data_IF_852216434483
#
_entry.id   IF_852216434483
#
_cell.length_a   1.000
_cell.length_b   1.000
_cell.length_c   1.000
_cell.angle_alpha   90.00
_cell.angle_beta   90.00
_cell.angle_gamma   90.00
#
_symmetry.space_group_name_H-M   'P 1'
#
loop_
_entity.id
_entity.type
_entity.pdbx_description
1 polymer ?
#
# COMPACT_ATOMS: atom_id res chain seq x y z
N UNK A 1 -7.26 -14.67 0.57
CA UNK A 1 -7.50 -13.19 1.45
C UNK A 1 -8.80 -12.86 2.60
N UNK A 2 -9.86 -13.74 1.71
CA UNK A 2 -10.96 -13.10 2.53
C UNK A 2 -11.70 -11.74 2.23
N UNK A 3 -10.83 -10.96 2.18
CA UNK A 3 -11.07 -9.40 2.27
C UNK A 3 -11.94 -8.87 1.32
N UNK A 4 -12.98 -8.76 1.34
CA UNK A 4 -14.43 -8.64 1.21
C UNK A 4 -15.42 -6.91 1.29
N UNK A 5 -14.46 -6.24 2.44
CA UNK A 5 -14.57 -5.22 2.33
C UNK A 5 -13.41 -4.17 2.93
N UNK A 6 -12.94 -2.70 2.71
CA UNK A 6 -11.85 -2.36 2.88
C UNK A 6 -11.50 -1.51 4.22
N UNK A 7 -11.03 -1.65 5.19
CA UNK A 7 -10.58 -1.46 6.65
C UNK A 7 -10.62 0.03 6.64
N UNK A 8 -11.45 0.39 7.78
CA UNK A 8 -10.77 2.52 7.68
C UNK A 8 -9.98 3.11 6.74
N UNK A 9 -8.84 2.53 7.61
CA UNK A 9 -7.31 3.07 7.13
C UNK A 9 -7.79 3.10 5.30
N UNK A 10 -7.82 1.99 5.22
CA UNK A 10 -8.29 2.24 3.03
C UNK A 10 -8.63 2.35 2.45
N UNK A 11 -10.23 2.85 3.54
CA UNK A 11 -11.46 4.02 2.61
C UNK A 11 -11.04 4.63 2.78
N UNK A 12 -10.27 5.51 4.00
CA UNK A 12 -10.04 6.56 3.92
C UNK A 12 -8.91 7.46 2.99
N UNK A 13 -7.85 6.62 2.36
CA UNK A 13 -6.52 6.99 2.01
C UNK A 13 -6.56 5.96 0.34
N UNK A 14 -7.25 5.40 0.21
CA UNK A 14 -7.49 4.69 -0.84
C UNK A 14 -7.93 5.52 -2.68
N UNK A 15 -9.11 6.51 -2.25
CA UNK A 15 -8.79 7.60 -3.04
C UNK A 15 -8.21 8.52 -3.47
N UNK A 16 -6.88 9.00 -2.34
CA UNK A 16 -6.25 9.98 -2.64
C UNK A 16 -5.38 9.08 -3.34
N UNK A 17 -4.81 7.94 -2.96
CA UNK A 17 -3.38 6.79 -3.30
C UNK A 17 -3.73 6.89 -4.96
N UNK A 18 -5.16 6.60 -5.26
CA UNK A 18 -5.46 6.27 -6.99
C UNK A 18 -5.66 7.39 -7.37
N UNK A 19 -5.67 8.62 -7.03
CA UNK A 19 -5.51 10.00 -7.83
C UNK A 19 -3.67 10.34 -8.22
N UNK A 20 -3.49 9.12 -7.67
CA UNK A 20 -1.74 9.99 -7.56
C UNK A 20 -1.28 11.13 -6.25
N UNK A 21 -1.74 11.30 -5.41
CA UNK A 21 -1.58 11.89 -4.19
C UNK A 21 -0.86 11.45 -2.93
N UNK A 22 -0.09 12.32 -2.69
CA UNK A 22 1.01 12.11 -1.27
C UNK A 22 -0.08 11.64 -0.04
N UNK A 23 0.10 10.98 0.59
CA UNK A 23 -1.07 10.48 2.11
C UNK A 23 0.27 10.49 3.13
N UNK A 24 -0.56 11.08 4.44
CA UNK A 24 0.25 10.78 5.52
C UNK A 24 -0.50 9.48 6.52
N UNK A 25 -0.55 8.56 6.23
CA UNK A 25 -1.57 7.53 7.40
C UNK A 25 -1.44 7.14 8.56
N UNK A 26 -1.77 7.46 9.51
CA UNK A 26 -2.00 7.07 10.90
C UNK A 26 -2.60 6.43 11.34
N UNK A 27 -2.43 4.81 11.60
CA UNK A 27 -2.70 3.77 12.05
C UNK A 27 -2.00 2.97 12.70
N UNK A 28 -2.98 2.30 13.29
CA UNK A 28 -2.13 1.48 15.12
C UNK A 28 -1.71 -0.17 13.58
N UNK A 29 -0.81 -0.92 14.55
CA UNK A 29 -0.67 -2.10 13.84
C UNK A 29 -1.88 -3.21 13.56
N UNK A 30 -1.85 -3.49 12.14
CA UNK A 30 -3.04 -4.91 12.63
C UNK A 30 -4.30 -4.24 11.37
N UNK A 31 -4.31 -2.90 11.30
CA UNK A 31 -5.47 -1.87 10.82
C UNK A 31 -5.58 -1.74 9.21
N UNK A 32 -4.80 -2.99 8.75
CA UNK A 32 -4.85 -3.00 6.81
C UNK A 32 -3.83 -1.97 6.64
N UNK A 33 -3.05 -1.42 7.03
CA UNK A 33 -2.33 -0.27 6.11
C UNK A 33 -1.84 -1.03 5.37
N UNK A 34 -0.77 -2.06 4.91
CA UNK A 34 0.16 -2.61 4.64
C UNK A 34 -0.83 -2.68 3.03
N UNK A 35 -2.03 -3.18 3.01
CA UNK A 35 -3.04 -3.20 2.03
C UNK A 35 -3.14 -1.85 1.36
N UNK A 36 -3.10 -0.75 2.35
CA UNK A 36 -3.40 0.19 1.59
C UNK A 36 -2.58 1.24 0.84
N UNK A 37 -1.48 0.47 1.40
CA UNK A 37 -0.71 1.30 0.08
C UNK A 37 -0.23 0.26 -0.99
N UNK A 38 -0.38 -1.06 -0.87
CA UNK A 38 0.31 -1.85 -2.13
C UNK A 38 -0.74 -2.22 -2.86
N UNK A 39 -2.29 -1.84 -2.62
CA UNK A 39 -3.03 -2.11 -3.61
C UNK A 39 -2.80 -0.76 -4.62
N UNK A 40 -2.32 0.38 -4.48
CA UNK A 40 -2.56 1.81 -5.60
C UNK A 40 -1.37 1.11 -6.04
N UNK A 41 -0.04 0.97 -5.56
CA UNK A 41 0.91 0.46 -6.47
C UNK A 41 1.19 -0.74 -6.95
N UNK A 42 0.08 -1.42 -6.97
CA UNK A 42 -0.05 -2.83 -7.76
C UNK A 42 -0.70 -2.29 -9.12
N UNK A 43 -1.73 -1.50 -8.80
CA UNK A 43 -2.44 -0.95 -9.74
C UNK A 43 -1.79 0.24 -10.97
N UNK A 44 -0.35 0.92 -10.53
CA UNK A 44 0.34 1.37 -11.31
C UNK A 44 1.21 1.22 -12.11
N UNK A 45 1.87 -0.26 -11.53
CA UNK A 45 2.66 -1.11 -12.18
C UNK A 45 2.71 -1.80 -13.28
N UNK A 46 3.61 -1.25 -14.41
CA UNK A 46 3.39 -2.23 -15.63
C UNK A 46 4.38 -3.26 -15.78
N UNK A 47 3.71 -4.44 -16.13
CA UNK A 47 3.90 -5.50 -15.73
C UNK A 47 5.39 -6.00 -16.78
N UNK A 48 5.05 -5.05 -17.82
CA UNK A 48 6.06 -5.33 -19.13
C UNK A 48 6.99 -4.58 -19.06
N UNK A 49 7.39 -3.73 -18.40
CA UNK A 49 8.73 -2.86 -17.82
C UNK A 49 9.57 -3.22 -17.12
N UNK A 50 10.54 -3.83 -17.50
CA UNK A 50 11.81 -4.42 -16.32
C UNK A 50 12.64 -3.77 -15.59
N UNK A 51 11.63 -2.41 -15.35
CA UNK A 51 12.92 -1.90 -14.48
C UNK A 51 11.76 -1.49 -13.45
N UNK A 52 12.91 -1.19 -11.52
CA UNK A 52 11.91 -0.82 -10.58
C UNK A 52 11.28 0.75 -10.81
N UNK A 53 9.90 0.03 -10.41
CA UNK A 53 8.83 0.93 -10.80
C UNK A 53 8.10 1.57 -9.28
N UNK A 54 8.57 1.36 -8.34
CA UNK A 54 7.89 1.08 -6.87
C UNK A 54 9.10 1.08 -5.69
N UNK A 55 9.43 1.83 -4.78
CA UNK A 55 10.11 1.73 -3.81
C UNK A 55 9.07 2.16 -1.86
N UNK A 56 9.46 0.50 -1.63
CA UNK A 56 9.12 0.71 -0.22
C UNK A 56 9.96 0.76 0.66
N UNK A 57 10.02 1.77 1.73
CA UNK A 57 11.12 1.37 2.90
C UNK A 57 10.13 0.99 4.05
N UNK A 58 11.49 0.15 4.59
CA UNK A 58 10.95 -0.17 6.44
C UNK A 58 12.16 -0.37 6.90
N UNK A 59 11.97 0.61 8.58
CA UNK A 59 12.56 0.23 9.65
C UNK A 59 13.48 -0.96 9.79
N UNK A 60 12.77 -2.05 9.36
CA UNK A 60 13.53 -3.14 9.95
C UNK A 60 13.67 -4.08 8.84
N UNK A 61 14.40 -5.35 8.53
CA UNK A 61 14.53 -6.18 7.56
C UNK A 61 13.85 -7.39 7.52
N UNK A 62 13.09 -7.99 8.90
CA UNK A 62 11.68 -8.64 8.96
C UNK A 62 10.64 -8.00 8.53
N UNK A 63 10.47 -6.68 8.86
CA UNK A 63 9.29 -6.29 8.04
C UNK A 63 9.33 -5.87 6.89
N UNK A 64 10.79 -5.63 6.21
CA UNK A 64 10.20 -5.74 4.45
C UNK A 64 9.94 -7.03 3.99
N UNK A 65 10.35 -8.11 4.74
CA UNK A 65 10.22 -9.61 4.18
C UNK A 65 8.36 -9.89 4.60
N UNK A 66 7.78 -9.07 5.31
CA UNK A 66 6.50 -9.18 5.61
C UNK A 66 5.60 -7.81 4.79
N UNK A 67 5.69 -7.34 4.69
CA UNK A 67 5.41 -6.48 3.33
C UNK A 67 5.17 -7.09 1.97
#
# INVERSE_FOLDING_TARGET
MGITSPTPIQAEVLPFLLDGRDVIGQARTGSGKTLAFALPLIEVVDPRLRAVQALVLTPTRELAVQV
#
